data_IF_156295055428
#
_entry.id   IF_156295055428
#
_cell.length_a   1.000
_cell.length_b   1.000
_cell.length_c   1.000
_cell.angle_alpha   90.00
_cell.angle_beta   90.00
_cell.angle_gamma   90.00
#
_symmetry.space_group_name_H-M   'P 1'
#
loop_
_entity.id
_entity.type
_entity.pdbx_description
1 polymer ?
#
# COMPACT_ATOMS: atom_id res chain seq x y z
N UNK A 1 -16.22 2.55 10.18
CA UNK A 1 -14.94 2.43 9.95
C UNK A 1 -14.96 2.81 8.57
N UNK A 2 -13.84 3.54 8.48
CA UNK A 2 -13.65 5.03 6.89
C UNK A 2 -12.62 4.60 6.66
N UNK A 3 -12.41 3.96 5.21
CA UNK A 3 -10.55 3.14 4.75
C UNK A 3 -10.46 3.81 3.75
N UNK A 4 -9.31 4.87 3.66
CA UNK A 4 -8.95 4.93 1.89
C UNK A 4 -8.57 4.04 1.31
N UNK A 5 -8.68 3.58 -0.07
CA UNK A 5 -7.43 2.91 -0.46
C UNK A 5 -6.77 3.74 -1.69
N UNK A 6 -5.68 3.03 -1.84
CA UNK A 6 -5.10 3.87 -3.00
C UNK A 6 -4.15 5.25 -2.13
N UNK A 7 -3.60 5.76 -1.17
CA UNK A 7 -2.67 6.52 -0.84
C UNK A 7 -1.36 6.14 -1.66
N UNK A 8 -0.70 7.21 -1.92
CA UNK A 8 0.96 6.75 -2.23
C UNK A 8 1.61 7.54 -1.36
N UNK A 9 2.70 7.26 -1.22
CA UNK A 9 3.80 8.34 -0.27
C UNK A 9 4.99 8.67 -1.50
N UNK A 10 5.79 9.23 -0.83
CA UNK A 10 7.13 9.66 -1.33
C UNK A 10 8.13 8.61 -1.92
N UNK A 11 7.36 6.90 -1.31
CA UNK A 11 8.26 6.50 -1.85
C UNK A 11 7.73 6.06 -3.61
N UNK A 12 6.71 6.59 -4.20
CA UNK A 12 6.23 6.37 -5.26
C UNK A 12 6.98 7.64 -6.02
N UNK A 13 7.23 7.10 -7.11
CA UNK A 13 7.71 7.93 -8.20
C UNK A 13 6.79 9.37 -8.72
N UNK A 14 5.17 8.78 -8.15
CA UNK A 14 4.24 10.09 -8.20
C UNK A 14 3.79 11.02 -7.43
N UNK A 15 4.20 10.79 -5.86
CA UNK A 15 3.73 11.24 -4.91
C UNK A 15 5.25 11.93 -3.94
N UNK A 16 5.53 13.08 -3.79
CA UNK A 16 5.83 13.87 -2.69
C UNK A 16 6.01 13.77 -1.08
N UNK A 17 4.59 12.92 -0.98
CA UNK A 17 3.99 13.00 0.12
C UNK A 17 4.59 12.33 1.33
N UNK A 18 5.57 12.57 2.60
CA UNK A 18 5.89 12.26 3.25
C UNK A 18 5.00 11.38 4.72
N UNK A 19 4.78 10.55 4.46
CA UNK A 19 4.42 9.60 5.75
C UNK A 19 3.97 10.10 6.95
N UNK A 20 4.53 10.92 7.44
CA UNK A 20 3.84 11.26 8.64
C UNK A 20 2.90 12.58 8.08
N UNK A 21 2.98 13.24 7.01
CA UNK A 21 1.82 14.15 6.68
C UNK A 21 0.58 13.27 6.02
N UNK A 22 1.05 12.21 5.91
CA UNK A 22 -0.07 11.42 5.06
C UNK A 22 -1.06 11.08 6.10
N UNK A 23 -0.69 10.50 7.17
CA UNK A 23 -1.24 10.10 8.89
C UNK A 23 -1.98 11.27 8.64
N UNK A 24 -1.59 12.63 9.15
CA UNK A 24 -1.92 14.10 9.93
C UNK A 24 -3.18 14.32 9.28
N UNK A 25 -3.30 13.69 7.52
CA UNK A 25 -3.98 14.21 6.69
C UNK A 25 -5.06 13.44 6.74
N UNK A 26 -5.02 12.02 6.83
CA UNK A 26 -6.01 11.30 7.18
C UNK A 26 -6.57 11.43 8.10
N UNK A 27 -6.14 11.52 8.97
CA UNK A 27 -6.97 11.24 10.76
C UNK A 27 -7.64 12.73 10.69
N UNK A 28 -7.58 13.48 9.97
CA UNK A 28 -7.85 15.24 9.92
C UNK A 28 -9.33 15.06 9.60
N UNK A 29 -9.15 14.02 8.06
CA UNK A 29 -10.26 13.53 7.43
C UNK A 29 -11.53 12.84 7.82
N UNK A 30 -11.17 12.44 9.20
CA UNK A 30 -12.15 11.21 10.04
C UNK A 30 -11.69 10.11 9.43
N UNK A 31 -10.34 9.70 8.72
CA UNK A 31 -10.29 8.40 8.30
C UNK A 31 -9.90 7.62 9.53
N UNK A 32 -10.38 6.12 9.56
CA UNK A 32 -9.96 5.32 10.88
C UNK A 32 -8.97 4.70 10.02
N UNK A 33 -8.46 4.54 9.04
CA UNK A 33 -7.38 3.78 7.98
C UNK A 33 -7.03 3.99 6.66
N UNK A 34 -5.65 3.61 6.44
CA UNK A 34 -5.99 3.90 5.16
C UNK A 34 -4.81 2.76 4.35
N UNK A 35 -4.66 2.34 3.00
CA UNK A 35 -4.36 1.21 2.50
C UNK A 35 -3.00 2.03 1.62
N UNK A 36 -1.52 2.38 2.02
CA UNK A 36 -0.81 2.16 1.32
C UNK A 36 -0.15 1.61 0.19
N UNK A 37 -0.80 1.96 -0.88
CA UNK A 37 -0.16 1.01 -2.34
C UNK A 37 0.73 2.34 -3.32
N UNK A 38 2.27 2.31 -2.60
CA UNK A 38 2.62 2.96 -3.54
C UNK A 38 3.36 2.07 -4.54
N UNK A 39 3.82 2.72 -5.86
CA UNK A 39 4.24 2.15 -7.34
C UNK A 39 5.34 1.13 -7.06
N UNK A 40 5.18 -0.08 -6.79
CA UNK A 40 5.94 -1.18 -6.83
C UNK A 40 6.95 -0.94 -6.12
N UNK A 41 6.90 -0.66 -4.43
CA UNK A 41 7.32 -1.25 -3.51
C UNK A 41 6.45 -1.04 -2.24
N UNK A 42 6.79 -1.97 -1.27
CA UNK A 42 5.65 -1.21 0.13
C UNK A 42 6.38 -0.50 1.39
N UNK A 43 7.27 0.26 0.50
CA UNK A 43 8.65 0.94 1.94
C UNK A 43 7.72 2.11 2.16
N UNK A 44 6.53 2.77 1.60
CA UNK A 44 6.00 3.41 1.89
C UNK A 44 4.86 3.19 3.04
N UNK A 45 4.50 1.97 3.00
CA UNK A 45 3.24 1.93 3.97
C UNK A 45 4.25 0.93 5.47
N UNK A 46 5.06 0.68 5.49
CA UNK A 46 5.91 -0.21 6.01
C UNK A 46 6.55 0.59 7.32
N UNK A 47 7.10 2.01 6.30
CA UNK A 47 6.89 3.49 7.31
C UNK A 47 6.13 4.15 8.02
N UNK A 48 4.85 4.16 7.18
CA UNK A 48 3.82 4.63 7.38
C UNK A 48 3.49 4.16 8.84
N UNK A 49 3.31 2.37 8.95
CA UNK A 49 2.53 1.79 9.47
C UNK A 49 3.70 2.08 11.09
N UNK A 50 4.65 2.06 10.73
CA UNK A 50 5.69 2.17 11.58
C UNK A 50 5.63 3.54 12.38
N UNK A 51 5.43 4.80 11.62
CA UNK A 51 5.41 5.69 12.58
C UNK A 51 3.89 5.77 13.20
N UNK A 52 3.08 4.96 13.05
CA UNK A 52 1.71 4.99 13.72
C UNK A 52 1.52 4.81 15.05
N UNK A 53 1.14 5.14 15.80
CA UNK A 53 1.26 4.78 17.40
C UNK A 53 -0.23 4.89 17.71
N UNK A 54 -1.36 5.22 16.88
CA UNK A 54 -2.79 5.44 16.96
C UNK A 54 -3.64 3.72 17.06
N UNK A 55 -3.37 3.16 17.90
CA UNK A 55 -4.23 1.70 18.14
C UNK A 55 -5.43 1.89 17.07
N UNK A 56 -6.18 2.85 17.15
CA UNK A 56 -7.47 3.36 17.05
C UNK A 56 -7.10 3.61 15.24
N UNK A 57 -6.10 3.64 14.47
CA UNK A 57 -6.31 4.17 13.15
C UNK A 57 -5.20 3.04 12.87
N UNK A 58 -6.01 2.24 11.63
CA UNK A 58 -5.11 0.96 10.71
C UNK A 58 -4.24 1.56 9.75
N UNK A 59 -3.01 1.28 9.39
CA UNK A 59 -2.53 1.40 8.54
C UNK A 59 -2.28 0.31 7.67
N UNK A 60 -2.56 -0.29 6.41
CA UNK A 60 -2.49 -1.85 5.82
C UNK A 60 -1.11 -1.41 4.44
N UNK A 61 -0.74 -2.24 4.86
CA UNK A 61 0.56 -1.89 3.69
C UNK A 61 0.16 -2.75 2.29
N UNK A 62 0.38 -2.41 1.17
CA UNK A 62 0.14 -2.72 -0.02
C UNK A 62 0.88 -2.38 -0.97
N UNK A 63 1.27 -2.44 -2.43
CA UNK A 63 1.81 -1.88 -3.48
C UNK A 63 0.78 -2.39 -5.05
N UNK A 64 1.57 -1.09 -5.61
CA UNK A 64 0.67 -1.37 -6.37
C UNK A 64 2.01 -1.60 -7.93
N UNK A 65 1.74 -2.84 -8.45
CA UNK A 65 2.79 -3.30 -9.04
C UNK A 65 2.37 -3.57 -10.55
N UNK A 66 3.74 -3.00 -11.39
CA UNK A 66 3.42 -2.95 -12.99
C UNK A 66 3.80 -3.82 -13.40
N UNK A 67 2.79 -5.05 -13.95
CA UNK A 67 2.81 -6.25 -14.51
C UNK A 67 2.90 -6.00 -16.17
N UNK A 68 2.76 -7.01 -16.87
CA UNK A 68 3.24 -7.22 -17.82
C UNK A 68 1.46 -7.83 -18.79
N UNK A 69 0.79 -7.71 -17.75
CA UNK A 69 -0.90 -7.70 -18.06
C UNK A 69 -1.80 -5.81 -17.80
N UNK A 70 -0.88 -4.94 -17.31
CA UNK A 70 -1.07 -3.95 -16.31
C UNK A 70 -0.73 -3.97 -15.03
N UNK A 71 -1.63 -3.44 -14.15
CA UNK A 71 -1.44 -2.96 -12.90
C UNK A 71 -2.14 -3.43 -11.91
N UNK A 72 -1.55 -4.33 -10.83
CA UNK A 72 -2.32 -5.20 -9.94
C UNK A 72 -1.49 -4.61 -8.54
N UNK A 73 -2.67 -4.34 -7.70
CA UNK A 73 -2.24 -4.34 -6.41
C UNK A 73 -2.23 -5.13 -5.52
N UNK A 74 -1.31 -5.20 -4.37
CA UNK A 74 -1.57 -6.07 -3.52
C UNK A 74 -1.41 -5.39 -2.00
N UNK A 75 -2.40 -5.77 -1.41
CA UNK A 75 -2.44 -5.24 0.16
C UNK A 75 -2.44 -6.42 1.33
N UNK A 76 -1.95 -6.32 2.41
CA UNK A 76 -1.59 -6.90 3.34
C UNK A 76 -0.30 -7.49 3.33
N UNK A 77 0.73 -6.68 2.44
CA UNK A 77 2.11 -7.39 2.39
C UNK A 77 3.21 -7.10 3.44
N UNK A 78 3.76 -8.05 3.69
CA UNK A 78 5.32 -7.71 5.06
C UNK A 78 6.42 -8.12 4.36
N UNK A 79 6.66 -8.42 2.35
CA UNK A 79 7.78 -8.61 1.52
C UNK A 79 7.17 -7.93 0.41
N UNK A 80 8.52 -7.56 0.16
CA UNK A 80 8.59 -6.90 -1.31
C UNK A 80 8.38 -7.47 -2.56
N UNK A 81 7.44 -7.60 -3.99
CA UNK A 81 7.26 -8.34 -4.67
C UNK A 81 8.07 -8.21 -5.71
N UNK A 82 8.86 -9.01 -6.33
CA UNK A 82 10.25 -9.07 -7.09
C UNK A 82 9.70 -9.35 -8.31
N UNK A 83 8.87 -9.77 -8.11
CA UNK A 83 8.16 -10.30 -10.03
C UNK A 83 7.21 -9.37 -10.53
N UNK A 84 7.63 -9.72 -11.73
CA UNK A 84 7.07 -8.35 -12.70
C UNK A 84 5.78 -8.42 -13.87
N UNK A 85 6.05 -10.28 -13.75
CA UNK A 85 4.67 -10.58 -14.81
C UNK A 85 3.30 -10.94 -13.96
N UNK A 86 2.27 -10.76 -14.20
CA UNK A 86 1.47 -10.23 -13.62
C UNK A 86 0.57 -12.38 -12.80
N UNK A 87 1.28 -13.29 -13.45
CA UNK A 87 0.85 -14.57 -12.49
C UNK A 87 1.59 -14.62 -11.49
N UNK A 88 3.15 -14.41 -11.55
CA UNK A 88 3.98 -14.40 -10.51
C UNK A 88 4.05 -13.68 -9.70
N UNK A 89 3.13 -12.12 -9.86
CA UNK A 89 2.73 -11.22 -9.27
C UNK A 89 1.36 -11.62 -8.14
N UNK A 90 0.52 -12.59 -8.59
CA UNK A 90 -0.20 -12.90 -7.80
C UNK A 90 -0.01 -14.06 -6.83
N UNK A 91 1.31 -14.14 -7.56
CA UNK A 91 1.51 -15.92 -6.58
C UNK A 91 1.89 -15.85 -5.30
N UNK A 92 3.27 -14.81 -5.74
CA UNK A 92 3.95 -14.03 -4.34
C UNK A 92 2.88 -13.44 -3.58
N UNK A 93 2.18 -12.43 -4.21
CA UNK A 93 0.72 -11.69 -2.96
C UNK A 93 0.55 -12.78 -2.45
N UNK A 94 -0.13 -13.63 -2.98
CA UNK A 94 -1.10 -15.34 -2.00
C UNK A 94 -0.11 -15.51 -1.08
N UNK A 95 0.84 -15.92 -1.78
CA UNK A 95 2.04 -16.77 -0.98
C UNK A 95 2.40 -16.15 0.68
N UNK A 96 2.39 -15.11 0.43
CA UNK A 96 2.02 -14.35 2.18
C UNK A 96 0.80 -13.79 2.82
N UNK A 97 0.18 -14.05 2.06
CA UNK A 97 -1.62 -14.02 2.97
C UNK A 97 -2.28 -12.76 2.22
N UNK A 98 -1.58 -12.32 1.33
CA UNK A 98 -2.00 -10.91 1.15
C UNK A 98 -3.02 -11.21 -0.16
N UNK A 99 -3.48 -10.39 -0.39
CA UNK A 99 -5.15 -9.58 -0.92
C UNK A 99 -4.82 -9.14 -2.43
N UNK A 100 -5.08 -9.66 -3.76
CA UNK A 100 -4.59 -9.46 -4.83
C UNK A 100 -6.12 -8.53 -5.58
N UNK A 101 -5.57 -7.48 -6.06
CA UNK A 101 -7.25 -6.46 -6.46
C UNK A 101 -6.25 -6.41 -7.99
N UNK A 102 -6.84 -6.11 -8.60
CA UNK A 102 -7.30 -6.16 -10.32
C UNK A 102 -7.31 -5.03 -10.57
N UNK A 103 -6.26 -3.55 -10.84
CA UNK A 103 -6.90 -2.27 -11.72
C UNK A 103 -7.05 -2.29 -12.94
N UNK A 104 -8.27 -1.29 -13.17
CA UNK A 104 -8.28 -0.75 -14.83
C UNK A 104 -7.42 -0.13 -14.99
#
# INVERSE_FOLDING_TARGET
MIIDFHIHTRYSYDSLMKPEKVLKIAKRRGLTGIVVCDHNTIRGGIETRKINSDENFQVIVGAEIATDAGDVTGIFLEKEIEARDFRSVAKEIKKQNGLVILNH
#
